data_IF_312678812827
#
_entry.id   IF_312678812827
#
_cell.length_a   1.000
_cell.length_b   1.000
_cell.length_c   1.000
_cell.angle_alpha   90.00
_cell.angle_beta   90.00
_cell.angle_gamma   90.00
#
_symmetry.space_group_name_H-M   'P 1'
#
loop_
_entity.id
_entity.type
_entity.pdbx_description
1 polymer ?
#
# COMPACT_ATOMS: atom_id res chain seq x y z
N UNK A 1 -24.99 15.50 30.35
CA UNK A 1 -24.06 14.76 31.23
C UNK A 1 -22.94 14.18 30.35
N UNK A 2 -21.60 14.38 29.95
CA UNK A 2 -20.59 13.84 28.86
C UNK A 2 -19.67 13.13 30.34
N UNK A 3 -19.23 11.66 29.67
CA UNK A 3 -17.44 11.58 29.85
C UNK A 3 -17.58 10.24 30.78
N UNK A 4 -17.42 8.85 30.04
CA UNK A 4 -17.44 7.61 30.70
C UNK A 4 -16.55 6.78 29.69
N UNK A 5 -16.85 7.01 28.39
CA UNK A 5 -16.99 5.71 27.38
C UNK A 5 -15.26 5.81 26.91
N UNK A 6 -14.36 7.18 27.25
CA UNK A 6 -13.11 7.37 26.35
C UNK A 6 -12.13 6.82 27.13
N UNK A 7 -11.97 6.71 28.54
CA UNK A 7 -10.98 5.78 28.95
C UNK A 7 -10.50 5.12 28.47
N UNK A 8 -11.54 3.86 28.27
CA UNK A 8 -10.86 2.14 27.89
C UNK A 8 -10.39 2.26 26.28
N UNK A 9 -10.62 3.23 25.72
CA UNK A 9 -10.07 3.04 24.06
C UNK A 9 -8.28 3.27 23.84
N UNK A 10 -7.67 3.67 25.20
CA UNK A 10 -5.92 4.36 25.15
C UNK A 10 -5.42 2.60 25.30
N UNK A 11 -5.50 2.11 26.49
CA UNK A 11 -4.36 1.13 26.80
C UNK A 11 -4.64 -0.11 25.98
N UNK A 12 -5.66 -0.20 24.74
CA UNK A 12 -5.75 -1.09 23.84
C UNK A 12 -4.68 -1.00 22.90
N UNK A 13 -3.97 0.20 22.46
CA UNK A 13 -3.31 1.04 21.67
C UNK A 13 -1.94 0.18 21.79
N UNK A 14 -1.37 1.09 23.01
CA UNK A 14 -0.31 0.76 23.55
C UNK A 14 -0.10 -0.73 24.24
N UNK A 15 -0.79 -1.93 24.00
CA UNK A 15 -0.06 -3.22 24.10
C UNK A 15 0.08 -3.67 22.83
N UNK A 16 -0.59 -3.28 22.20
CA UNK A 16 0.10 -3.74 20.30
C UNK A 16 1.16 -3.11 19.64
N UNK A 17 1.93 -2.21 20.75
CA UNK A 17 3.61 -1.74 19.99
C UNK A 17 4.54 -2.28 20.18
N UNK A 18 4.48 -3.62 21.26
CA UNK A 18 5.35 -4.05 21.77
C UNK A 18 6.06 -5.09 20.96
N UNK A 19 5.24 -5.33 19.65
CA UNK A 19 5.79 -5.99 18.82
C UNK A 19 7.00 -5.39 17.93
N UNK A 20 8.14 -5.34 17.89
CA UNK A 20 9.09 -4.81 17.54
C UNK A 20 8.42 -5.10 16.28
N UNK A 21 8.91 -3.31 15.67
CA UNK A 21 8.40 -3.13 13.89
C UNK A 21 9.23 -3.50 13.17
N UNK A 22 10.94 -3.66 13.98
CA UNK A 22 11.91 -4.29 12.80
C UNK A 22 11.69 -5.72 12.48
N UNK A 23 11.28 -6.71 12.99
CA UNK A 23 10.68 -8.08 12.64
C UNK A 23 10.12 -8.12 11.53
N UNK A 24 9.13 -6.94 10.79
CA UNK A 24 8.71 -7.00 10.02
C UNK A 24 9.31 -6.31 8.32
N UNK A 25 9.74 -5.56 9.06
CA UNK A 25 10.49 -4.69 7.77
C UNK A 25 11.92 -5.13 7.50
N UNK A 26 12.71 -6.21 8.29
CA UNK A 26 13.42 -6.99 8.01
C UNK A 26 14.03 -8.23 7.16
N UNK A 27 12.31 -8.86 7.41
CA UNK A 27 12.48 -9.84 6.26
C UNK A 27 11.79 -9.69 4.88
N UNK A 28 11.04 -8.16 4.93
CA UNK A 28 10.87 -7.60 3.78
C UNK A 28 12.21 -6.63 3.03
N UNK A 29 13.58 -6.53 3.57
CA UNK A 29 14.41 -5.49 3.18
C UNK A 29 15.60 -6.68 1.96
N UNK A 30 15.83 -5.71 0.91
CA UNK A 30 16.61 -6.05 0.20
C UNK A 30 18.76 -6.38 0.58
N UNK A 31 18.40 -5.88 2.22
CA UNK A 31 19.43 -6.28 2.38
C UNK A 31 19.70 -7.76 3.28
N UNK A 32 18.67 -8.48 3.77
CA UNK A 32 18.55 -9.94 3.83
C UNK A 32 18.81 -10.76 2.84
N UNK A 33 18.39 -10.46 1.49
CA UNK A 33 18.57 -11.24 0.51
C UNK A 33 19.71 -10.62 0.29
N UNK A 34 20.43 -9.84 0.48
CA UNK A 34 21.83 -9.88 0.11
C UNK A 34 22.70 -10.55 1.12
N UNK A 35 22.40 -10.61 2.41
CA UNK A 35 22.83 -12.00 3.41
C UNK A 35 23.23 -13.32 3.00
N UNK A 36 21.76 -13.58 2.47
CA UNK A 36 21.10 -15.34 1.89
C UNK A 36 22.57 -15.58 0.56
N UNK A 37 22.73 -14.79 -0.42
CA UNK A 37 23.43 -14.19 -1.39
C UNK A 37 25.01 -14.50 -1.17
N UNK A 38 25.40 -13.96 -0.16
CA UNK A 38 26.94 -14.46 0.51
C UNK A 38 26.82 -15.24 0.91
N UNK A 39 26.17 -15.97 1.82
CA UNK A 39 26.37 -16.93 2.19
C UNK A 39 26.23 -18.26 1.57
N UNK A 40 25.51 -18.12 0.26
CA UNK A 40 25.70 -19.12 -0.69
C UNK A 40 26.88 -19.25 -1.48
N UNK A 41 27.21 -18.02 -1.83
CA UNK A 41 28.39 -17.82 -2.22
C UNK A 41 29.68 -18.41 -1.81
N UNK A 42 29.93 -17.88 -0.10
CA UNK A 42 31.02 -18.86 0.31
C UNK A 42 30.90 -20.16 0.84
N UNK A 43 29.47 -20.58 0.47
CA UNK A 43 29.25 -22.14 0.82
C UNK A 43 29.39 -22.98 -0.68
N UNK A 44 29.82 -22.21 -1.72
CA UNK A 44 29.82 -23.02 -2.91
C UNK A 44 31.34 -22.70 -2.99
N UNK A 45 32.20 -21.53 -2.51
CA UNK A 45 33.46 -21.88 -2.49
C UNK A 45 34.16 -22.70 -1.68
N UNK A 46 32.98 -23.08 -0.45
CA UNK A 46 33.87 -24.15 0.66
C UNK A 46 33.76 -25.55 -0.31
N UNK A 47 32.72 -25.55 -0.82
CA UNK A 47 32.42 -26.96 -1.42
C UNK A 47 32.78 -26.98 -3.09
N UNK A 48 33.24 -26.36 -3.23
CA UNK A 48 34.24 -26.17 -4.82
C UNK A 48 35.46 -26.67 -5.14
N UNK A 49 36.01 -27.48 -3.52
CA UNK A 49 37.08 -27.81 -3.69
C UNK A 49 38.71 -27.15 -4.00
N UNK A 50 38.33 -25.82 -3.94
CA UNK A 50 39.63 -24.65 -3.06
C UNK A 50 40.66 -24.58 -2.30
N UNK A 51 40.16 -25.82 -1.53
CA UNK A 51 40.71 -26.19 -0.02
C UNK A 51 41.40 -27.77 0.50
N UNK A 52 42.49 -28.22 -0.21
CA UNK A 52 43.05 -29.49 -0.85
C UNK A 52 42.93 -30.67 0.52
N UNK A 53 42.52 -29.97 1.48
CA UNK A 53 42.77 -31.07 2.90
C UNK A 53 40.88 -31.26 3.58
N UNK A 54 39.85 -30.88 2.93
CA UNK A 54 38.53 -30.73 2.99
C UNK A 54 37.98 -32.03 1.67
N UNK A 55 37.29 -33.29 2.07
CA UNK A 55 36.35 -33.75 1.22
C UNK A 55 35.51 -32.80 1.10
N UNK A 56 35.01 -32.59 -0.63
CA UNK A 56 33.99 -32.40 -1.09
C UNK A 56 32.58 -32.88 0.03
N UNK A 57 31.71 -32.23 0.85
CA UNK A 57 30.70 -32.48 1.36
C UNK A 57 28.87 -32.47 -0.08
N UNK A 58 29.54 -31.68 -0.57
CA UNK A 58 28.66 -31.68 -1.76
C UNK A 58 29.22 -31.16 -3.08
N UNK A 59 29.70 -32.11 -3.86
CA UNK A 59 30.22 -32.87 -5.09
C UNK A 59 29.45 -31.82 -6.09
N UNK A 60 29.72 -31.02 -7.04
CA UNK A 60 29.32 -30.52 -7.88
C UNK A 60 28.23 -31.76 -9.13
N UNK A 61 26.97 -31.74 -8.85
CA UNK A 61 26.18 -29.98 -9.23
C UNK A 61 25.66 -29.63 -7.60
N UNK A 62 25.62 -29.81 -6.70
CA UNK A 62 25.19 -29.53 -5.02
C UNK A 62 23.30 -29.66 -5.11
N UNK A 63 23.59 -31.20 -5.69
CA UNK A 63 22.28 -31.44 -4.71
C UNK A 63 21.66 -31.15 -3.60
N UNK A 64 22.80 -31.32 -2.48
CA UNK A 64 21.87 -30.24 -1.26
C UNK A 64 21.23 -29.57 -0.98
N UNK A 65 22.04 -28.37 -1.68
CA UNK A 65 22.06 -27.12 -1.66
C UNK A 65 20.87 -26.89 -1.92
N UNK A 66 20.74 -27.14 -3.42
CA UNK A 66 19.32 -26.88 -4.15
C UNK A 66 18.11 -27.16 -4.07
N UNK A 67 17.97 -28.34 -3.02
CA UNK A 67 17.10 -28.97 -2.53
C UNK A 67 16.68 -27.79 -1.61
N UNK A 68 17.34 -27.28 -0.67
CA UNK A 68 17.17 -26.37 0.91
C UNK A 68 16.97 -25.11 0.20
N UNK A 69 17.24 -24.60 -0.25
CA UNK A 69 17.41 -23.27 -1.25
C UNK A 69 15.17 -23.37 -2.13
N UNK A 70 15.33 -24.47 -2.54
CA UNK A 70 14.28 -24.64 -3.07
C UNK A 70 12.78 -24.86 -2.33
N UNK A 71 12.55 -25.47 -1.07
CA UNK A 71 11.96 -25.17 -0.21
C UNK A 71 12.13 -24.18 0.97
N UNK A 72 13.16 -23.24 0.60
CA UNK A 72 13.56 -22.20 1.08
C UNK A 72 12.36 -20.59 0.34
N UNK A 73 12.63 -21.00 -1.05
CA UNK A 73 12.18 -20.30 -1.93
C UNK A 73 10.29 -19.63 -1.74
N UNK A 74 9.72 -21.82 -1.41
CA UNK A 74 8.73 -21.40 -1.29
C UNK A 74 8.25 -20.77 -0.25
N UNK A 75 8.69 -21.21 1.01
CA UNK A 75 8.47 -20.20 2.19
C UNK A 75 8.54 -18.40 1.63
N UNK A 76 9.62 -18.21 1.36
CA UNK A 76 9.91 -16.88 1.02
C UNK A 76 8.68 -16.35 0.67
N UNK A 77 7.92 -17.32 -0.82
CA UNK A 77 7.21 -16.50 -1.73
C UNK A 77 5.64 -16.52 -0.90
N UNK A 78 5.57 -17.50 0.09
CA UNK A 78 4.72 -17.32 0.80
C UNK A 78 4.55 -16.50 1.61
N UNK A 79 5.38 -16.11 2.34
CA UNK A 79 5.79 -15.08 3.10
C UNK A 79 5.36 -13.57 2.38
N UNK A 80 5.96 -13.89 1.33
CA UNK A 80 5.89 -12.21 0.39
C UNK A 80 4.26 -11.67 0.03
N UNK A 81 3.49 -13.39 -0.39
CA UNK A 81 1.91 -13.54 -0.64
C UNK A 81 1.26 -12.89 0.49
N UNK A 82 1.43 -13.16 1.82
CA UNK A 82 0.87 -12.72 2.98
C UNK A 82 0.97 -11.47 3.17
N UNK A 83 2.21 -10.91 3.02
CA UNK A 83 2.38 -9.19 3.15
C UNK A 83 2.16 -8.50 2.02
N UNK A 84 1.74 -8.74 1.15
CA UNK A 84 1.41 -8.42 0.17
C UNK A 84 -0.35 -8.52 -0.18
N UNK A 85 -0.97 -9.21 0.45
CA UNK A 85 -2.63 -9.78 0.91
C UNK A 85 -2.75 -8.69 2.16
N UNK A 86 -1.89 -7.98 3.37
CA UNK A 86 -1.77 -7.33 4.25
C UNK A 86 -2.19 -5.74 3.80
N UNK A 87 -0.91 -5.67 2.37
CA UNK A 87 -0.09 -4.65 2.20
C UNK A 87 -1.71 -3.97 1.09
N UNK A 88 -2.50 -4.97 0.16
CA UNK A 88 -3.89 -4.88 -0.64
C UNK A 88 -4.85 -4.17 0.02
N UNK A 89 -5.23 -5.03 1.08
CA UNK A 89 -6.62 -4.35 2.33
C UNK A 89 -6.10 -3.20 2.03
N UNK A 90 -4.95 -2.39 2.96
CA UNK A 90 -4.58 -1.28 3.99
C UNK A 90 -5.13 -0.44 2.57
N UNK A 91 -4.48 -0.84 1.27
CA UNK A 91 -4.09 0.29 0.47
C UNK A 91 -5.99 0.34 -0.33
N UNK A 92 -6.71 -0.41 -0.28
CA UNK A 92 -7.91 -0.79 -0.48
C UNK A 92 -9.24 0.46 0.35
N UNK A 93 -9.10 0.06 1.67
CA UNK A 93 -9.32 0.91 2.53
C UNK A 93 -8.85 2.45 2.35
N UNK A 94 -7.36 2.66 2.15
CA UNK A 94 -7.15 4.20 1.59
C UNK A 94 -7.96 4.42 0.39
N UNK A 95 -7.81 3.78 -0.50
CA UNK A 95 -8.59 4.33 -1.66
C UNK A 95 -9.94 4.65 -1.86
N UNK A 96 -10.77 3.71 -0.94
CA UNK A 96 -11.99 3.73 -0.45
C UNK A 96 -12.38 5.44 -0.03
N UNK A 97 -11.51 5.41 1.20
CA UNK A 97 -11.44 6.61 2.07
C UNK A 97 -11.29 7.93 0.99
N UNK A 98 -10.02 7.66 0.25
CA UNK A 98 -9.49 9.07 -0.72
C UNK A 98 -10.92 9.23 -1.44
N UNK A 99 -11.47 8.40 -2.60
CA UNK A 99 -12.60 8.62 -3.17
C UNK A 99 -13.78 9.02 -2.58
N UNK A 100 -13.90 9.16 -1.14
CA UNK A 100 -15.31 9.57 -0.34
C UNK A 100 -14.88 10.82 -0.04
N UNK A 101 -13.74 11.15 0.39
CA UNK A 101 -12.81 12.22 0.47
C UNK A 101 -13.06 13.11 -0.61
N UNK A 102 -12.75 13.02 -1.87
CA UNK A 102 -12.86 13.57 -2.94
C UNK A 102 -14.11 13.99 -4.03
N UNK A 103 -14.93 12.90 -3.73
CA UNK A 103 -16.33 13.02 -3.69
C UNK A 103 -16.95 14.21 -3.12
N UNK A 104 -17.05 14.04 -1.47
CA UNK A 104 -17.36 14.82 -0.58
C UNK A 104 -16.80 16.75 -1.19
N UNK A 105 -15.45 16.50 -1.51
CA UNK A 105 -15.29 17.96 -2.03
C UNK A 105 -15.54 18.01 -2.61
N UNK A 106 -15.59 17.65 -4.33
CA UNK A 106 -16.48 18.23 -5.27
C UNK A 106 -17.93 18.57 -4.94
N UNK A 107 -18.43 18.28 -4.13
CA UNK A 107 -19.87 18.22 -3.81
C UNK A 107 -19.78 19.57 -2.82
N UNK A 108 -19.29 19.61 -1.70
CA UNK A 108 -18.40 20.90 -1.08
C UNK A 108 -18.15 22.24 -1.91
N UNK A 109 -17.44 22.10 -3.22
CA UNK A 109 -17.15 22.70 -4.17
C UNK A 109 -18.07 23.48 -5.02
N UNK A 110 -18.75 22.40 -5.60
CA UNK A 110 -20.31 23.04 -6.08
C UNK A 110 -21.24 23.93 -5.34
N UNK A 111 -21.42 23.50 -4.23
CA UNK A 111 -22.09 24.05 -3.40
C UNK A 111 -21.99 25.38 -3.02
N UNK A 112 -20.63 25.62 -3.32
CA UNK A 112 -19.88 27.04 -2.89
C UNK A 112 -20.26 28.00 -4.48
N UNK A 113 -19.75 27.23 -5.36
CA UNK A 113 -20.34 27.93 -6.58
C UNK A 113 -21.53 28.76 -6.66
N UNK A 114 -21.94 27.45 -6.90
CA UNK A 114 -23.73 27.70 -6.65
C UNK A 114 -24.04 29.17 -5.85
N UNK A 115 -23.59 28.80 -4.50
CA UNK A 115 -23.90 30.08 -3.36
C UNK A 115 -23.38 31.41 -4.17
N UNK A 116 -22.10 31.11 -4.61
CA UNK A 116 -21.43 32.43 -5.25
C UNK A 116 -22.00 33.24 -6.36
N UNK A 117 -22.40 32.20 -7.10
CA UNK A 117 -23.29 32.52 -8.63
C UNK A 117 -24.83 33.24 -7.77
N UNK A 118 -25.64 32.83 -6.86
CA UNK A 118 -26.40 33.21 -6.04
C UNK A 118 -26.12 34.73 -5.50
N UNK A 119 -24.86 34.78 -5.38
CA UNK A 119 -24.69 36.28 -4.40
C UNK A 119 -24.34 37.32 -5.63
N UNK A 120 -23.79 36.90 -6.80
CA UNK A 120 -23.40 37.36 -8.18
C UNK A 120 -24.46 37.76 -8.54
N UNK A 121 -25.42 37.08 -8.63
CA UNK A 121 -26.80 37.24 -9.51
C UNK A 121 -28.03 38.65 -8.30
N UNK A 122 -27.54 38.57 -6.93
CA UNK A 122 -28.27 39.61 -6.30
C UNK A 122 -27.36 41.12 -6.39
N UNK A 123 -26.84 40.98 -6.89
CA UNK A 123 -25.06 41.97 -6.50
C UNK A 123 -25.73 42.94 -8.54
N UNK A 124 -26.48 41.59 -8.94
CA UNK A 124 -26.45 42.35 -10.72
C UNK A 124 -24.68 42.41 -11.52
N UNK A 125 -23.99 41.77 -10.91
CA UNK A 125 -22.85 41.05 -11.60
C UNK A 125 -23.14 40.14 -12.57
N UNK A 126 -23.74 40.46 -13.66
CA UNK A 126 -23.56 39.22 -15.07
C UNK A 126 -22.53 39.60 -15.29
N UNK A 127 -21.39 38.34 -15.01
CA UNK A 127 -20.18 37.93 -15.61
C UNK A 127 -20.85 36.70 -16.10
N UNK A 128 -21.13 36.07 -17.53
CA UNK A 128 -21.39 35.06 -17.73
C UNK A 128 -20.04 34.08 -18.21
N UNK A 129 -19.46 33.68 -16.96
CA UNK A 129 -18.49 33.06 -16.63
C UNK A 129 -18.78 31.58 -17.42
N UNK A 130 -18.32 31.55 -18.41
CA UNK A 130 -18.25 30.85 -19.44
C UNK A 130 -17.60 29.18 -18.68
N UNK A 131 -16.02 29.60 -17.88
CA UNK A 131 -15.98 28.72 -17.26
C UNK A 131 -16.41 28.42 -15.56
N UNK A 132 -17.12 28.70 -15.43
CA UNK A 132 -17.78 28.57 -14.05
C UNK A 132 -18.89 27.79 -14.43
N UNK A 133 -19.34 27.56 -15.36
CA UNK A 133 -20.38 26.82 -15.86
C UNK A 133 -19.90 25.58 -16.36
N UNK A 134 -19.02 25.41 -17.13
CA UNK A 134 -17.89 24.40 -17.31
C UNK A 134 -17.51 23.83 -15.66
N UNK A 135 -16.85 24.49 -14.94
CA UNK A 135 -16.44 23.52 -13.35
C UNK A 135 -17.16 23.06 -12.98
N UNK A 136 -18.78 23.61 -12.89
CA UNK A 136 -19.93 23.34 -12.86
C UNK A 136 -20.35 22.12 -13.33
N UNK A 137 -20.16 21.22 -14.45
CA UNK A 137 -20.45 20.33 -15.09
C UNK A 137 -19.22 19.60 -15.24
N UNK A 138 -18.21 19.49 -14.51
CA UNK A 138 -17.10 18.67 -14.71
C UNK A 138 -17.09 17.95 -13.09
N UNK A 139 -17.49 18.58 -12.53
CA UNK A 139 -17.99 18.55 -10.88
C UNK A 139 -19.04 17.75 -10.77
N UNK A 140 -19.97 17.42 -11.74
CA UNK A 140 -21.14 16.71 -11.26
C UNK A 140 -20.85 15.44 -11.38
N UNK A 141 -20.62 14.71 -10.21
CA UNK A 141 -20.60 13.46 -10.12
C UNK A 141 -21.27 12.17 -10.45
N UNK A 142 -23.11 12.94 -10.70
CA UNK A 142 -24.12 11.95 -11.01
C UNK A 142 -23.66 11.45 -12.40
N UNK A 143 -23.20 12.49 -13.72
CA UNK A 143 -22.66 12.31 -14.85
C UNK A 143 -21.45 11.86 -15.44
N UNK A 144 -20.54 11.65 -14.44
CA UNK A 144 -19.29 10.84 -14.27
C UNK A 144 -20.10 9.40 -14.15
N UNK A 145 -20.83 8.63 -13.08
CA UNK A 145 -21.43 7.73 -12.79
C UNK A 145 -21.99 6.84 -14.13
N UNK A 146 -23.23 8.11 -14.86
CA UNK A 146 -23.46 8.08 -16.20
C UNK A 146 -22.59 7.52 -17.15
N UNK A 147 -21.71 8.14 -17.43
CA UNK A 147 -20.39 8.51 -18.62
C UNK A 147 -19.53 6.78 -18.26
N UNK A 148 -19.63 5.93 -17.27
CA UNK A 148 -18.90 4.64 -16.86
C UNK A 148 -20.22 3.78 -17.33
N UNK A 149 -21.28 3.80 -16.74
CA UNK A 149 -22.28 2.83 -17.20
C UNK A 149 -22.54 2.93 -18.42
N UNK A 150 -22.25 3.72 -19.18
CA UNK A 150 -22.48 3.39 -20.66
C UNK A 150 -21.36 3.17 -21.45
N UNK A 151 -19.96 2.54 -21.19
CA UNK A 151 -18.99 2.63 -21.95
C UNK A 151 -18.98 0.55 -21.13
N UNK A 152 -19.33 0.46 -20.65
CA UNK A 152 -19.66 -1.26 -19.87
C UNK A 152 -21.09 -1.56 -20.88
#
# INVERSE_FOLDING_TARGET
MPRKSKIKSNNQVERGNLETPFVSDFLGSVWFLGIILILIILYIIWNAGFIPWLHPFDPSPFNILDTILSVFAIILSITVLISQKRQRQMEKVREQVEFEVNVRAETEITKILEMLEQVQQKLGINTADEDLEQMKEKLDIRKLHERIKKSD
#
